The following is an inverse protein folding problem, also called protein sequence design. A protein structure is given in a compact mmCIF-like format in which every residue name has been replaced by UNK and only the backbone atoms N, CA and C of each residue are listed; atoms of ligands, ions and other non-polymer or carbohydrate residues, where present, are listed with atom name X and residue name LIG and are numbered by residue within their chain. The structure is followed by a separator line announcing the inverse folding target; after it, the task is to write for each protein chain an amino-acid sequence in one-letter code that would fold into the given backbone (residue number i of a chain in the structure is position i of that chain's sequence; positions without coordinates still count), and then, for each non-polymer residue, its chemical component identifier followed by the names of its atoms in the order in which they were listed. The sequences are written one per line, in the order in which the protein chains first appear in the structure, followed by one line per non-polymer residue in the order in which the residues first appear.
data_IF_843083057055
#
_entry.id   IF_843083057055
#
_cell.length_a   1.000
_cell.length_b   1.000
_cell.length_c   1.000
_cell.angle_alpha   90.00
_cell.angle_beta   90.00
_cell.angle_gamma   90.00
#
_symmetry.space_group_name_H-M   'P 1'
#
loop_
_entity.id
_entity.type
_entity.pdbx_description
1 polymer ?
#
# COMPACT_ATOMS: atom_id res chain seq x y z
N UNK A 1 98.45 2.64 -16.22
CA UNK A 1 97.51 2.72 -16.79
C UNK A 1 96.45 3.14 -16.55
N UNK A 2 95.47 3.69 -15.90
CA UNK A 2 94.14 3.69 -15.60
C UNK A 2 92.99 5.22 -15.85
N UNK A 3 92.70 4.55 -17.35
CA UNK A 3 91.43 5.21 -18.26
C UNK A 3 90.71 5.94 -16.86
N UNK A 4 90.52 7.79 -16.91
CA UNK A 4 89.54 8.17 -17.02
C UNK A 4 88.40 8.12 -17.48
N UNK A 5 87.26 7.61 -17.04
CA UNK A 5 85.84 7.83 -18.53
C UNK A 5 85.78 9.58 -18.31
N UNK A 6 85.70 9.47 -19.89
CA UNK A 6 85.22 10.92 -20.06
C UNK A 6 83.63 10.81 -19.94
N UNK A 7 82.81 12.40 -18.75
CA UNK A 7 81.39 12.29 -19.26
C UNK A 7 80.93 12.30 -20.26
N UNK A 8 80.19 11.45 -20.38
CA UNK A 8 79.39 11.49 -21.66
C UNK A 8 78.41 13.25 -21.50
N UNK A 9 78.28 13.75 -22.96
CA UNK A 9 77.85 15.46 -22.40
C UNK A 9 76.21 15.06 -22.33
N UNK A 10 76.48 15.87 -21.26
CA UNK A 10 74.96 15.62 -20.67
C UNK A 10 74.25 16.59 -21.63
N UNK A 11 72.96 15.90 -22.69
CA UNK A 11 72.13 16.49 -23.33
C UNK A 11 71.42 17.68 -22.67
N UNK A 12 71.62 18.53 -22.69
CA UNK A 12 71.01 20.06 -22.30
C UNK A 12 69.66 20.05 -23.40
N UNK A 13 68.43 19.62 -22.96
CA UNK A 13 67.55 19.76 -23.60
C UNK A 13 66.92 21.03 -22.91
N UNK A 14 67.21 21.96 -23.32
CA UNK A 14 66.30 23.05 -23.01
C UNK A 14 65.06 23.48 -23.20
N UNK A 15 64.29 24.40 -22.64
CA UNK A 15 62.64 24.13 -22.16
C UNK A 15 61.78 23.53 -23.47
N UNK A 16 60.94 22.88 -23.07
CA UNK A 16 60.60 21.63 -23.49
C UNK A 16 59.47 22.86 -24.36
N UNK A 17 59.05 22.84 -25.32
CA UNK A 17 57.73 23.58 -26.37
C UNK A 17 56.31 23.17 -24.79
N UNK A 18 56.20 22.32 -24.01
CA UNK A 18 55.42 22.53 -23.26
C UNK A 18 55.60 22.85 -22.17
N UNK A 19 56.85 23.31 -21.16
CA UNK A 19 57.08 24.01 -20.29
C UNK A 19 57.36 25.61 -20.26
N UNK A 20 57.34 25.81 -21.70
CA UNK A 20 57.20 27.55 -22.39
C UNK A 20 55.53 27.79 -21.77
N UNK A 21 54.94 26.81 -22.51
CA UNK A 21 53.60 27.36 -22.82
C UNK A 21 53.45 27.15 -21.37
N UNK A 22 53.21 26.26 -21.08
CA UNK A 22 52.97 26.43 -18.65
C UNK A 22 53.41 27.60 -18.34
N UNK A 23 55.13 28.18 -18.25
CA UNK A 23 55.35 29.17 -17.53
C UNK A 23 54.55 30.62 -18.45
N UNK A 24 54.11 30.27 -19.41
CA UNK A 24 53.59 31.51 -19.56
C UNK A 24 52.33 31.23 -19.31
N UNK A 25 51.18 30.61 -19.41
CA UNK A 25 50.07 30.48 -19.15
C UNK A 25 49.36 29.61 -18.01
N UNK A 26 50.60 29.69 -16.87
CA UNK A 26 49.93 29.07 -15.60
C UNK A 26 49.26 29.36 -14.68
N UNK A 27 49.41 30.91 -14.73
CA UNK A 27 48.74 31.83 -13.80
C UNK A 27 47.00 31.87 -14.15
N UNK A 28 46.77 31.63 -15.70
CA UNK A 28 45.55 31.28 -16.56
C UNK A 28 45.18 30.22 -15.79
N UNK A 29 45.72 29.23 -15.92
CA UNK A 29 45.70 27.83 -15.91
C UNK A 29 45.25 27.59 -14.32
N UNK A 30 45.95 27.82 -13.66
CA UNK A 30 45.69 28.13 -11.71
C UNK A 30 44.38 29.11 -11.86
N UNK A 31 44.14 29.90 -12.15
CA UNK A 31 42.58 30.60 -12.05
C UNK A 31 41.17 29.84 -12.72
N UNK A 32 41.89 29.24 -13.81
CA UNK A 32 41.17 28.18 -14.39
C UNK A 32 40.67 26.91 -13.48
N UNK A 33 41.79 26.17 -12.99
CA UNK A 33 41.85 25.38 -11.97
C UNK A 33 40.37 25.69 -10.94
N UNK A 34 40.99 27.33 -10.50
CA UNK A 34 40.05 27.58 -8.95
C UNK A 34 38.88 27.33 -9.42
N UNK A 35 38.22 28.31 -10.70
CA UNK A 35 36.74 28.25 -10.79
C UNK A 35 36.42 27.17 -10.69
N UNK A 36 37.22 26.58 -11.62
CA UNK A 36 36.16 24.80 -11.59
C UNK A 36 35.87 24.28 -10.49
N UNK A 37 37.02 24.67 -9.26
CA UNK A 37 36.87 23.70 -8.20
C UNK A 37 35.80 24.17 -7.18
N UNK A 38 35.78 25.55 -7.60
CA UNK A 38 34.62 26.48 -6.61
C UNK A 38 32.72 26.29 -7.76
N UNK A 39 33.46 26.16 -8.66
CA UNK A 39 31.86 25.38 -9.82
C UNK A 39 31.48 23.92 -9.09
N UNK A 40 32.50 23.01 -8.78
CA UNK A 40 32.42 21.79 -8.16
C UNK A 40 31.34 22.00 -6.83
N UNK A 41 32.33 22.81 -6.01
CA UNK A 41 31.99 22.67 -4.71
C UNK A 41 30.48 23.52 -4.35
N UNK A 42 30.14 24.51 -5.24
CA UNK A 42 29.09 25.04 -5.74
C UNK A 42 27.92 23.61 -5.94
N UNK A 43 28.53 22.51 -7.30
CA UNK A 43 27.44 21.46 -7.28
C UNK A 43 27.21 20.64 -6.19
N UNK A 44 28.17 20.39 -5.89
CA UNK A 44 28.10 19.84 -4.68
C UNK A 44 27.21 20.03 -3.93
N UNK A 45 27.28 21.21 -3.01
CA UNK A 45 26.44 21.57 -2.36
C UNK A 45 24.83 21.74 -2.16
N UNK A 46 24.63 22.41 -4.00
CA UNK A 46 23.39 22.26 -4.52
C UNK A 46 22.60 21.08 -4.52
N UNK A 47 23.13 19.71 -4.75
CA UNK A 47 23.48 18.70 -5.23
C UNK A 47 22.98 18.08 -3.44
N UNK A 48 23.52 18.21 -2.60
CA UNK A 48 23.73 17.33 -1.18
C UNK A 48 22.31 18.38 -1.16
N UNK A 49 22.34 19.86 -1.04
CA UNK A 49 20.96 20.29 -0.32
C UNK A 49 19.18 19.68 -0.75
N UNK A 50 19.40 19.43 -2.13
CA UNK A 50 18.50 18.59 -3.18
C UNK A 50 17.93 17.49 -2.81
N UNK A 51 19.38 16.65 -2.89
CA UNK A 51 18.71 15.35 -1.94
C UNK A 51 18.16 15.51 0.08
N UNK A 52 18.82 15.96 0.68
CA UNK A 52 18.65 16.10 1.66
C UNK A 52 16.73 16.66 1.67
N UNK A 53 16.18 17.35 0.82
CA UNK A 53 15.01 17.92 0.84
C UNK A 53 14.10 17.39 0.72
N UNK A 54 14.23 16.37 -0.09
CA UNK A 54 14.41 15.01 -0.73
C UNK A 54 13.87 13.72 0.70
N UNK A 55 14.67 13.50 1.24
CA UNK A 55 14.66 12.54 2.53
C UNK A 55 13.73 13.11 3.89
N UNK A 56 13.91 14.76 3.58
CA UNK A 56 13.79 15.27 4.64
C UNK A 56 11.93 15.24 4.27
N UNK A 57 11.35 15.37 3.28
CA UNK A 57 9.96 15.62 2.68
C UNK A 57 9.57 13.79 2.82
N UNK A 58 10.21 12.70 2.40
CA UNK A 58 9.84 11.40 2.66
C UNK A 58 9.47 10.98 4.35
N UNK A 59 10.03 11.77 5.01
CA UNK A 59 10.19 11.52 6.48
C UNK A 59 9.02 11.90 7.45
N UNK A 60 8.77 12.88 6.84
CA UNK A 60 7.55 14.02 6.92
C UNK A 60 6.29 13.51 6.60
N UNK A 61 6.21 13.09 5.36
CA UNK A 61 4.66 12.38 4.55
C UNK A 61 5.15 10.89 5.64
N UNK A 62 5.85 10.22 6.22
CA UNK A 62 5.91 9.14 7.20
C UNK A 62 5.26 9.59 8.34
N UNK A 63 5.95 10.48 8.55
CA UNK A 63 5.25 10.90 10.31
C UNK A 63 3.29 11.67 10.09
N UNK A 64 3.31 11.94 8.73
CA UNK A 64 2.14 12.31 8.40
C UNK A 64 0.74 11.45 8.64
N UNK A 65 -0.40 12.11 9.91
CA UNK A 65 -1.61 10.77 9.99
C UNK A 65 -2.44 12.09 9.99
N UNK A 66 -2.60 12.57 9.80
CA UNK A 66 -3.29 13.64 9.60
C UNK A 66 -4.03 14.82 8.52
N UNK A 67 -4.83 15.20 7.98
CA UNK A 67 -5.06 16.48 6.80
C UNK A 67 -4.49 17.18 7.31
N UNK A 68 -4.28 17.99 8.41
CA UNK A 68 -3.03 19.56 8.54
C UNK A 68 -1.65 18.50 8.48
N UNK A 69 -0.95 17.51 8.86
CA UNK A 69 0.17 16.78 8.66
C UNK A 69 -0.01 16.48 6.86
N UNK A 70 -0.10 16.28 6.61
CA UNK A 70 -0.25 16.43 4.92
C UNK A 70 -0.27 17.38 4.15
N UNK A 71 -1.32 18.33 4.45
CA UNK A 71 -1.01 19.60 3.99
C UNK A 71 0.14 20.28 4.09
N UNK A 72 0.78 20.36 5.18
CA UNK A 72 2.35 20.72 5.55
C UNK A 72 3.34 20.37 4.63
N UNK A 73 3.00 18.68 4.69
CA UNK A 73 4.08 18.07 3.78
C UNK A 73 4.28 18.84 2.19
N UNK A 74 2.88 19.10 1.87
CA UNK A 74 2.71 19.47 0.50
C UNK A 74 2.82 21.28 0.50
N UNK A 75 3.08 21.82 1.37
CA UNK A 75 3.37 23.06 1.43
C UNK A 75 4.58 23.58 1.40
N UNK A 76 5.30 22.42 2.00
CA UNK A 76 6.48 23.07 2.71
C UNK A 76 7.89 22.29 1.55
N UNK A 77 7.27 21.08 1.13
CA UNK A 77 7.91 20.59 0.05
C UNK A 77 7.31 20.53 -1.35
N UNK A 78 6.66 21.47 -1.94
CA UNK A 78 5.73 21.74 -3.32
C UNK A 78 6.95 20.76 -4.57
N UNK A 79 5.97 20.43 -5.12
CA UNK A 79 6.47 18.97 -6.09
C UNK A 79 7.52 18.15 -5.76
N UNK A 80 7.50 17.68 -5.13
CA UNK A 80 8.53 16.37 -4.39
C UNK A 80 7.46 15.18 -4.64
N UNK A 81 8.13 14.16 -4.75
CA UNK A 81 7.36 13.05 -4.82
C UNK A 81 6.54 12.62 -3.46
N UNK A 82 7.19 13.04 -2.32
CA UNK A 82 6.47 12.58 -1.22
C UNK A 82 4.99 13.66 -1.05
N UNK A 83 5.22 14.85 -1.51
CA UNK A 83 4.33 16.28 -1.69
C UNK A 83 3.26 15.26 -2.19
N UNK A 84 3.25 15.02 -3.76
CA UNK A 84 2.59 14.27 -4.90
C UNK A 84 2.16 13.00 -3.67
N UNK A 85 2.44 12.19 -3.18
CA UNK A 85 2.27 11.21 -2.53
C UNK A 85 1.04 11.64 -1.20
N UNK A 86 1.39 12.88 -0.71
CA UNK A 86 0.99 13.42 0.02
C UNK A 86 -0.35 14.14 -0.03
N UNK A 87 -0.62 14.37 -1.16
CA UNK A 87 -2.20 15.06 -1.77
C UNK A 87 -2.96 13.69 -1.75
N UNK A 88 -2.74 12.21 -2.63
CA UNK A 88 -3.68 11.65 -2.72
C UNK A 88 -3.73 10.83 -0.91
N UNK A 89 -3.23 11.48 -0.10
CA UNK A 89 -3.27 10.93 1.11
C UNK A 89 -3.99 11.32 2.08
N UNK A 90 -4.27 12.90 1.85
CA UNK A 90 -4.42 13.86 2.19
C UNK A 90 -6.44 13.85 1.32
N UNK A 91 -6.53 13.53 0.31
CA UNK A 91 -8.34 13.23 -0.13
C UNK A 91 -8.44 12.33 0.63
N UNK A 92 -7.82 10.55 1.06
CA UNK A 92 -8.53 10.33 2.05
C UNK A 92 -8.87 10.42 3.25
N UNK A 93 -7.97 11.17 4.45
CA UNK A 93 -8.36 11.49 5.68
C UNK A 93 -9.19 12.66 5.38
N UNK A 94 -9.76 13.78 4.50
CA UNK A 94 -10.62 14.44 4.12
C UNK A 94 -11.63 13.96 3.75
N UNK A 95 -12.22 12.90 4.09
CA UNK A 95 -13.42 12.28 3.63
C UNK A 95 -14.31 11.96 4.83
N UNK A 96 -14.19 12.05 6.07
CA UNK A 96 -14.65 11.94 6.88
C UNK A 96 -15.69 13.75 7.48
N UNK A 97 -14.69 14.30 7.11
CA UNK A 97 -14.80 15.79 7.53
C UNK A 97 -15.20 16.46 6.53
N UNK A 98 -15.00 16.29 5.19
CA UNK A 98 -15.48 16.72 4.03
C UNK A 98 -15.02 16.28 2.77
N UNK A 99 -16.37 15.55 2.21
CA UNK A 99 -16.57 14.17 0.95
C UNK A 99 -16.32 15.65 -0.33
N UNK A 100 -16.42 16.65 -0.80
CA UNK A 100 -16.68 17.65 -1.76
C UNK A 100 -14.46 18.21 -1.27
N UNK A 101 -14.11 18.17 -0.38
CA UNK A 101 -12.72 19.17 -0.34
C UNK A 101 -12.13 17.43 -0.57
N UNK A 102 -12.51 16.09 -0.01
CA UNK A 102 -11.42 14.88 -0.61
C UNK A 102 -11.71 14.50 -2.08
N UNK A 103 -12.52 14.84 -2.85
CA UNK A 103 -13.40 14.91 -4.34
C UNK A 103 -12.09 15.87 -4.67
N UNK A 104 -12.58 17.21 -4.08
CA UNK A 104 -11.63 18.14 -4.99
C UNK A 104 -10.11 18.16 -4.58
N UNK A 105 -9.64 17.67 -4.22
CA UNK A 105 -8.15 16.45 -4.11
C UNK A 105 -7.71 15.77 -4.88
N UNK A 106 -8.08 15.19 -5.25
CA UNK A 106 -8.74 13.92 -6.37
C UNK A 106 -8.35 14.53 -7.76
N UNK A 107 -9.56 15.12 -8.39
CA UNK A 107 -9.22 16.15 -9.25
C UNK A 107 -8.55 16.76 -9.36
N UNK A 108 -7.73 17.83 -8.38
CA UNK A 108 -7.05 18.36 -8.65
C UNK A 108 -5.43 17.89 -8.95
N UNK A 109 -5.55 16.78 -7.50
CA UNK A 109 -4.42 15.31 -8.42
C UNK A 109 -4.35 14.95 -10.35
N UNK A 110 -5.30 14.53 -10.17
CA UNK A 110 -5.37 14.02 -11.50
C UNK A 110 -5.00 14.71 -12.69
N UNK A 111 -5.80 16.59 -12.43
CA UNK A 111 -5.72 17.42 -13.49
C UNK A 111 -3.67 17.64 -13.62
N UNK A 112 -3.30 17.66 -12.52
CA UNK A 112 -1.78 18.04 -11.84
C UNK A 112 -1.19 17.02 -12.31
N UNK A 113 -1.08 15.63 -12.19
CA UNK A 113 -0.57 14.41 -11.98
C UNK A 113 -0.57 13.37 -12.93
N UNK A 114 -1.55 12.92 -13.89
CA UNK A 114 -1.96 12.26 -14.89
C UNK A 114 -1.23 11.15 -14.54
N UNK A 115 0.12 11.42 -15.49
CA UNK A 115 1.74 10.59 -15.53
C UNK A 115 2.15 9.86 -14.50
N UNK A 116 1.26 10.49 -13.20
CA UNK A 116 1.78 9.65 -11.50
C UNK A 116 1.53 8.24 -11.69
N UNK A 117 2.58 7.28 -11.15
CA UNK A 117 2.15 6.05 -10.87
C UNK A 117 0.90 5.73 -9.87
N UNK A 118 0.35 6.86 -9.01
CA UNK A 118 -0.81 6.63 -8.42
C UNK A 118 -2.17 7.00 -9.05
N UNK A 119 -2.05 7.71 -10.38
CA UNK A 119 -3.05 8.05 -11.06
C UNK A 119 -4.28 7.26 -11.14
N UNK A 120 -3.87 6.19 -11.08
CA UNK A 120 -4.99 4.93 -11.38
C UNK A 120 -5.49 4.57 -9.96
N UNK A 121 -4.73 4.55 -9.14
CA UNK A 121 -5.55 4.28 -7.67
C UNK A 121 -6.10 5.56 -7.58
N UNK A 122 -5.97 7.29 -7.50
CA UNK A 122 -6.79 8.26 -7.65
C UNK A 122 -8.33 8.25 -8.38
N UNK A 123 -7.98 7.56 -9.52
CA UNK A 123 -8.76 7.65 -10.46
C UNK A 123 -10.08 6.65 -9.73
N UNK A 124 -9.73 5.29 -9.31
CA UNK A 124 -10.63 4.34 -8.62
C UNK A 124 -10.96 4.87 -7.35
N UNK A 125 -10.31 5.56 -6.35
CA UNK A 125 -11.12 6.41 -5.33
C UNK A 125 -11.75 8.02 -5.58
N UNK A 126 -11.61 8.35 -6.80
CA UNK A 126 -12.60 9.39 -7.57
C UNK A 126 -13.61 8.58 -7.52
N UNK A 127 -14.04 7.50 -8.09
CA UNK A 127 -15.01 6.81 -8.64
C UNK A 127 -15.63 5.75 -7.79
N UNK A 128 -15.27 5.32 -6.74
CA UNK A 128 -16.07 5.09 -5.52
C UNK A 128 -16.64 6.12 -4.82
N UNK A 129 -15.77 7.04 -4.69
CA UNK A 129 -16.45 8.41 -3.92
C UNK A 129 -17.25 9.16 -4.58
N UNK A 130 -17.44 9.14 -6.10
CA UNK A 130 -18.74 9.76 -6.88
C UNK A 130 -19.61 8.66 -7.00
N UNK A 131 -19.51 7.18 -6.66
CA UNK A 131 -20.48 6.31 -6.51
C UNK A 131 -21.03 6.68 -5.07
N UNK A 132 -20.64 6.89 -3.99
CA UNK A 132 -21.28 7.06 -2.76
C UNK A 132 -22.01 8.31 -2.97
N UNK A 133 -21.84 9.32 -3.38
CA UNK A 133 -22.04 10.49 -4.02
C UNK A 133 -23.67 10.47 -5.09
N UNK A 134 -23.84 9.35 -5.40
CA UNK A 134 -24.55 8.92 -6.09
C UNK A 134 -24.80 9.54 -7.60
N UNK A 135 -23.47 9.72 -8.07
CA UNK A 135 -22.59 10.73 -9.62
C UNK A 135 -22.32 9.59 -10.07
N UNK A 136 -23.58 7.76 -10.68
CA UNK A 136 -22.77 7.09 -10.93
C UNK A 136 -22.08 7.08 -12.64
N UNK A 137 -22.94 8.26 -13.36
CA UNK A 137 -22.68 8.24 -14.76
C UNK A 137 -20.98 8.88 -14.73
N UNK A 138 -20.71 9.67 -14.34
CA UNK A 138 -19.28 10.33 -13.80
C UNK A 138 -18.13 8.98 -12.98
N UNK A 139 -18.64 8.09 -12.18
CA UNK A 139 -18.26 7.23 -11.69
C UNK A 139 -18.25 6.18 -12.86
N UNK A 140 -19.01 5.98 -13.33
CA UNK A 140 -18.38 5.00 -14.55
C UNK A 140 -17.23 5.31 -15.62
N UNK A 141 -17.68 6.70 -16.03
CA UNK A 141 -16.36 7.53 -16.78
C UNK A 141 -15.16 6.85 -16.35
N UNK A 142 -15.40 7.50 -14.65
CA UNK A 142 -13.17 7.44 -14.60
C UNK A 142 -12.84 5.98 -14.53
N UNK A 143 -13.81 5.42 -13.87
CA UNK A 143 -13.57 3.65 -13.85
C UNK A 143 -13.27 3.14 -14.77
N UNK A 144 -14.34 2.90 -15.95
CA UNK A 144 -13.97 2.54 -17.76
C UNK A 144 -12.53 2.65 -17.97
N UNK A 145 -11.85 4.16 -17.82
CA UNK A 145 -10.69 4.47 -18.28
C UNK A 145 -9.14 3.39 -17.04
N UNK A 146 -9.61 3.44 -15.60
CA UNK A 146 -8.69 2.42 -15.66
C UNK A 146 -9.16 0.95 -15.84
N UNK A 147 -10.30 0.71 -16.44
CA UNK A 147 -10.38 -0.59 -16.60
C UNK A 147 -9.63 -1.12 -18.20
N UNK A 148 -9.52 0.15 -18.85
CA UNK A 148 -9.04 -0.15 -20.36
C UNK A 148 -7.19 0.67 -19.90
N UNK A 149 -6.97 0.34 -19.11
CA UNK A 149 -5.66 1.14 -18.90
C UNK A 149 -4.81 0.20 -18.53
N UNK A 150 -3.84 -1.13 -19.58
CA UNK A 150 -2.79 -1.72 -19.10
C UNK A 150 -1.56 -1.75 -18.02
N UNK A 151 -1.02 -0.37 -18.04
CA UNK A 151 -0.76 -0.48 -17.35
C UNK A 151 -0.99 -0.29 -15.42
N UNK A 152 -2.51 -0.15 -15.78
CA UNK A 152 -3.50 0.11 -14.16
C UNK A 152 -3.15 -1.49 -13.73
N UNK A 153 -2.80 -2.62 -14.37
CA UNK A 153 -3.14 -4.10 -13.82
C UNK A 153 -3.17 -4.16 -12.38
N UNK A 154 -2.39 -3.46 -11.76
CA UNK A 154 -2.56 -3.74 -9.91
C UNK A 154 -3.98 -3.14 -9.24
N UNK A 155 -4.71 -2.33 -10.06
CA UNK A 155 -6.14 -2.05 -9.52
C UNK A 155 -6.89 -2.15 -10.29
N UNK A 156 -6.77 -1.97 -11.78
CA UNK A 156 -7.95 -2.43 -13.02
C UNK A 156 -8.38 -2.83 -12.56
N UNK A 157 -8.51 -4.55 -11.90
CA UNK A 157 -9.76 -5.38 -10.99
C UNK A 157 -10.49 -4.69 -10.46
N UNK A 158 -10.02 -4.23 -9.98
CA UNK A 158 -10.79 -3.18 -8.62
C UNK A 158 -12.24 -2.51 -9.51
N UNK A 159 -11.65 -1.77 -10.57
CA UNK A 159 -12.43 -0.86 -10.93
C UNK A 159 -13.22 -1.48 -11.99
N UNK A 160 -12.58 -2.66 -12.49
CA UNK A 160 -13.65 -3.77 -13.63
C UNK A 160 -14.99 -4.04 -12.35
N UNK A 161 -14.73 -4.69 -11.20
CA UNK A 161 -15.50 -5.26 -10.50
C UNK A 161 -16.63 -4.02 -10.22
N UNK A 162 -16.31 -2.71 -9.71
CA UNK A 162 -16.83 -1.83 -9.27
C UNK A 162 -17.97 -1.86 -10.39
N UNK A 163 -17.22 -1.67 -11.80
CA UNK A 163 -18.13 -1.38 -13.08
C UNK A 163 -19.45 -2.64 -13.29
N UNK A 164 -18.93 -3.79 -13.07
CA UNK A 164 -20.14 -4.91 -12.62
C UNK A 164 -20.90 -4.37 -11.62
N UNK A 165 -20.49 -4.29 -10.36
CA UNK A 165 -21.45 -3.89 -9.40
C UNK A 165 -22.47 -2.13 -9.79
N UNK A 166 -21.99 -1.23 -10.18
CA UNK A 166 -22.85 -0.49 -11.11
C UNK A 166 -23.91 -1.28 -12.30
N UNK A 167 -23.35 -1.88 -13.09
CA UNK A 167 -24.44 -2.80 -13.98
C UNK A 167 -25.68 -3.94 -13.48
N UNK A 168 -24.99 -4.11 -12.14
CA UNK A 168 -25.82 -5.23 -11.24
C UNK A 168 -26.76 -4.39 -10.41
N UNK A 169 -26.70 -3.59 -10.05
CA UNK A 169 -27.49 -2.01 -9.29
C UNK A 169 -28.41 -1.60 -10.45
N UNK A 170 -28.16 -1.41 -11.23
CA UNK A 170 -28.90 -1.40 -12.66
C UNK A 170 -29.45 -2.57 -13.19
N UNK A 171 -29.77 -3.71 -12.83
CA UNK A 171 -30.50 -4.92 -12.92
C UNK A 171 -30.10 -5.70 -14.20
N UNK A 172 -28.87 -5.36 -14.43
CA UNK A 172 -28.00 -5.80 -15.86
C UNK A 172 -27.60 -6.76 -16.15
N UNK A 173 -27.58 -7.86 -15.47
CA UNK A 173 -26.86 -8.73 -14.88
C UNK A 173 -25.87 -9.41 -15.71
N UNK A 174 -26.54 -9.73 -17.29
CA UNK A 174 -25.02 -10.20 -18.33
C UNK A 174 -23.96 -9.22 -18.55
N UNK A 175 -24.38 -8.14 -18.09
CA UNK A 175 -23.13 -7.16 -18.37
C UNK A 175 -22.48 -6.89 -17.08
N UNK A 176 -22.97 -7.04 -16.01
CA UNK A 176 -22.36 -7.49 -14.52
C UNK A 176 -21.72 -8.57 -14.93
N UNK A 177 -22.16 -9.88 -15.48
CA UNK A 177 -21.47 -11.39 -15.24
C UNK A 177 -20.22 -10.93 -16.25
N UNK A 178 -19.84 -10.17 -17.36
CA UNK A 178 -19.15 -9.73 -18.18
C UNK A 178 -17.94 -9.02 -17.37
N UNK A 179 -18.55 -8.24 -16.81
CA UNK A 179 -17.69 -7.60 -15.81
C UNK A 179 -16.90 -8.56 -14.53
N UNK A 180 -17.29 -9.06 -14.12
CA UNK A 180 -16.67 -9.83 -13.02
C UNK A 180 -16.05 -10.90 -13.75
N UNK A 181 -16.02 -11.59 -15.07
CA UNK A 181 -15.28 -12.77 -15.20
C UNK A 181 -13.89 -11.59 -15.62
N UNK A 182 -14.46 -10.40 -16.24
CA UNK A 182 -13.03 -9.85 -16.92
C UNK A 182 -12.20 -10.01 -15.62
N UNK A 183 -13.00 -9.15 -14.75
CA UNK A 183 -12.06 -9.01 -13.33
C UNK A 183 -11.36 -10.26 -12.60
N UNK A 184 -11.94 -12.06 -13.20
CA UNK A 184 -10.72 -12.64 -12.87
C UNK A 184 -9.32 -12.94 -13.30
N UNK A 185 -9.78 -12.60 -14.64
CA UNK A 185 -8.12 -12.95 -15.58
C UNK A 185 -7.48 -12.06 -14.32
N UNK A 186 -6.22 -12.82 -15.22
CA UNK A 186 -4.72 -12.12 -14.52
C UNK A 186 -3.66 -11.89 -15.82
N UNK A 187 -3.84 -11.21 -16.54
CA UNK A 187 -3.19 -10.40 -17.77
C UNK A 187 -1.69 -9.72 -17.55
N UNK A 188 -1.13 -10.45 -16.45
CA UNK A 188 -0.15 -10.07 -16.45
C UNK A 188 1.01 -10.73 -15.43
N UNK A 189 0.57 -11.92 -15.20
CA UNK A 189 1.17 -12.95 -14.28
C UNK A 189 1.93 -12.43 -13.04
N UNK A 190 1.32 -11.63 -12.33
CA UNK A 190 2.17 -10.88 -11.03
C UNK A 190 1.51 -11.33 -10.33
N UNK A 191 -0.13 -12.38 -10.65
CA UNK A 191 -0.80 -11.86 -9.81
C UNK A 191 -2.24 -11.48 -9.50
N UNK A 192 -3.36 -11.32 -9.38
CA UNK A 192 -4.77 -10.46 -8.88
C UNK A 192 -6.06 -11.11 -7.84
N UNK A 193 -4.85 -10.13 -6.65
CA UNK A 193 -5.68 -10.15 -5.19
C UNK A 193 -7.46 -10.03 -5.48
N UNK A 194 -7.43 -9.20 -6.43
CA UNK A 194 -9.41 -9.47 -6.69
C UNK A 194 -9.79 -10.58 -6.90
N UNK A 195 -9.35 -11.46 -7.31
CA UNK A 195 -9.52 -12.23 -8.19
C UNK A 195 -10.70 -13.55 -7.63
N UNK A 196 -10.37 -13.55 -6.56
CA UNK A 196 -11.54 -14.23 -5.57
C UNK A 196 -12.67 -13.35 -4.99
N UNK A 197 -12.78 -12.10 -4.83
CA UNK A 197 -13.92 -10.84 -5.35
C UNK A 197 -14.74 -11.17 -6.55
N UNK A 198 -13.68 -11.31 -7.65
CA UNK A 198 -14.40 -10.98 -8.58
C UNK A 198 -15.54 -12.50 -8.70
N UNK A 199 -14.95 -13.45 -8.41
CA UNK A 199 -15.27 -14.85 -8.46
C UNK A 199 -16.61 -14.72 -7.47
N UNK A 200 -16.29 -14.62 -6.26
CA UNK A 200 -17.39 -14.48 -5.61
C UNK A 200 -19.02 -13.78 -6.08
N UNK A 201 -18.49 -12.09 -6.92
CA UNK A 201 -19.32 -11.93 -7.22
C UNK A 201 -20.30 -12.40 -8.64
N UNK A 202 -19.37 -13.02 -9.51
CA UNK A 202 -19.55 -13.59 -10.71
C UNK A 202 -20.74 -14.63 -10.46
N UNK A 203 -20.53 -15.64 -8.80
CA UNK A 203 -21.29 -16.59 -8.42
C UNK A 203 -22.66 -15.76 -8.12
N UNK A 204 -22.88 -14.71 -7.35
CA UNK A 204 -23.48 -14.32 -6.55
C UNK A 204 -24.44 -12.97 -7.78
N UNK A 205 -24.36 -12.95 -8.57
CA UNK A 205 -24.54 -11.79 -9.88
C UNK A 205 -26.35 -12.43 -10.36
N UNK A 206 -26.50 -13.52 -10.10
CA UNK A 206 -27.93 -14.24 -10.81
C UNK A 206 -29.12 -14.81 -9.46
N UNK A 207 -28.08 -14.57 -8.06
CA UNK A 207 -28.42 -15.52 -6.40
C UNK A 207 -29.97 -14.69 -6.35
N UNK A 208 -30.68 -15.64 -6.08
CA UNK A 208 -32.40 -14.83 -5.58
C UNK A 208 -32.24 -14.92 -4.36
N UNK A 209 -32.37 -14.15 -3.43
CA UNK A 209 -32.50 -14.04 -1.73
C UNK A 209 -33.47 -15.01 -1.44
N UNK A 210 -32.95 -15.62 -0.18
CA UNK A 210 -33.99 -16.87 0.00
C UNK A 210 -35.28 -16.08 0.96
N UNK A 211 -36.16 -17.05 0.77
CA UNK A 211 -37.51 -16.37 1.00
C UNK A 211 -37.68 -16.74 2.03
N UNK A 212 -37.73 -15.98 3.23
CA UNK A 212 -38.80 -16.34 4.58
C UNK A 212 -39.99 -17.56 4.65
N UNK A 213 -39.66 -18.49 5.06
CA UNK A 213 -40.90 -19.32 4.99
C UNK A 213 -41.04 -19.20 6.76
N UNK A 214 -42.01 -18.20 6.82
CA UNK A 214 -42.47 -18.62 8.40
C UNK A 214 -42.72 -20.35 8.91
N UNK A 215 -41.93 -20.78 10.14
CA UNK A 215 -42.58 -22.07 10.36
C UNK A 215 -43.52 -22.11 10.52
N UNK A 216 -44.47 -22.99 9.94
CA UNK A 216 -45.55 -23.82 10.17
C UNK A 216 -45.55 -24.22 11.88
N UNK A 217 -45.94 -23.69 12.62
CA UNK A 217 -46.74 -24.58 13.93
C UNK A 217 -47.13 -25.84 13.96
N UNK A 218 -45.74 -27.00 14.61
CA UNK A 218 -46.05 -27.96 14.81
C UNK A 218 -47.62 -28.50 14.47
N UNK A 219 -48.42 -28.84 13.88
CA UNK A 219 -50.08 -29.46 13.87
C UNK A 219 -50.08 -29.97 15.51
N UNK A 220 -51.55 -29.61 16.16
CA UNK A 220 -51.29 -30.38 17.15
C UNK A 220 -51.44 -31.86 17.63
N UNK A 221 -50.71 -32.59 18.43
CA UNK A 221 -50.51 -33.88 18.81
C UNK A 221 -51.47 -34.20 18.44
N UNK A 222 -51.79 -35.58 17.50
CA UNK A 222 -52.85 -36.41 17.37
C UNK A 222 -52.99 -37.22 18.58
N UNK A 223 -54.36 -37.33 19.33
CA UNK A 223 -54.19 -38.01 20.65
C UNK A 223 -54.34 -39.24 20.22
N UNK A 224 -53.42 -40.26 21.34
CA UNK A 224 -52.80 -41.42 20.81
C UNK A 224 -54.21 -42.53 20.56
N UNK A 225 -53.90 -43.51 20.14
CA UNK A 225 -54.99 -44.18 19.64
C UNK A 225 -55.40 -45.39 20.95
N UNK A 226 -56.25 -45.67 21.02
CA UNK A 226 -56.61 -47.14 21.97
C UNK A 226 -55.77 -47.74 21.88
N UNK A 227 -55.68 -48.71 22.84
CA UNK A 227 -54.98 -50.59 22.73
C UNK A 227 -56.11 -51.45 21.79
N UNK A 228 -55.36 -52.76 21.05
CA UNK A 228 -55.68 -53.43 20.10
C UNK A 228 -56.09 -54.02 21.07
N UNK A 229 -57.49 -54.99 20.79
CA UNK A 229 -57.82 -55.91 21.46
C UNK A 229 -56.96 -57.57 20.97
N UNK A 230 -56.63 -58.79 21.55
CA UNK A 230 -56.04 -59.57 20.99
C UNK A 230 -57.18 -60.98 20.61
N UNK A 231 -56.29 -61.71 19.23
CA UNK A 231 -57.06 -62.79 19.15
C UNK A 231 -57.86 -63.28 18.04
N UNK A 232 -57.79 -64.25 17.19
CA UNK A 232 -57.82 -65.08 16.86
C UNK A 232 -56.79 -65.96 15.63
N UNK A 233 -56.71 -67.33 15.67
CA UNK A 233 -55.48 -67.91 14.34
C UNK A 233 -56.16 -68.56 13.59
N UNK A 234 -55.30 -67.96 12.17
CA UNK A 234 -54.92 -69.75 11.15
C UNK A 234 -55.36 -69.54 9.40
N UNK A 235 -54.59 -70.20 8.77
CA UNK A 235 -53.58 -70.86 8.58
C UNK A 235 -52.97 -70.66 6.94
N UNK A 236 -51.79 -71.10 6.92
CA UNK A 236 -51.39 -71.54 5.43
C UNK A 236 -49.82 -71.01 5.17
N UNK A 237 -48.87 -71.86 5.04
CA UNK A 237 -47.22 -71.76 5.03
C UNK A 237 -46.57 -71.80 3.30
N UNK A 238 -45.44 -71.85 3.01
CA UNK A 238 -44.43 -71.91 3.86
C UNK A 238 -43.12 -70.36 3.11
N UNK A 239 -42.35 -70.47 4.79
CA UNK A 239 -41.01 -69.34 3.83
C UNK A 239 -40.23 -70.47 3.72
N UNK A 240 -38.70 -70.14 3.86
CA UNK A 240 -37.82 -69.09 2.99
C UNK A 240 -36.52 -69.93 2.20
N UNK A 241 -35.59 -69.13 2.29
CA UNK A 241 -34.14 -68.89 2.88
C UNK A 241 -33.56 -67.59 2.86
N UNK A 242 -33.33 -66.76 3.84
CA UNK A 242 -31.95 -66.63 5.04
C UNK A 242 -31.24 -65.69 4.07
N UNK A 243 -31.29 -64.31 4.92
CA UNK A 243 -30.15 -63.18 5.63
C UNK A 243 -28.66 -63.44 5.51
N UNK A 244 -28.06 -62.70 5.45
CA UNK A 244 -27.77 -61.61 6.81
C UNK A 244 -28.24 -60.20 6.94
N UNK A 245 -28.50 -60.24 8.10
CA UNK A 245 -28.18 -58.63 8.38
C UNK A 245 -26.64 -58.46 9.14
N UNK A 246 -26.14 -57.61 8.85
CA UNK A 246 -25.32 -57.48 10.49
C UNK A 246 -23.92 -56.05 9.80
N UNK A 247 -24.07 -55.20 10.82
CA UNK A 247 -22.79 -53.89 10.04
C UNK A 247 -23.16 -52.85 9.69
N UNK A 248 -23.76 -51.94 11.25
CA UNK A 248 -23.06 -51.32 12.21
C UNK A 248 -22.43 -50.20 11.71
N UNK A 249 -22.85 -48.72 12.02
CA UNK A 249 -22.30 -47.50 12.79
C UNK A 249 -22.14 -46.78 11.56
N UNK A 250 -22.86 -45.48 11.53
CA UNK A 250 -22.40 -44.41 11.12
C UNK A 250 -20.86 -43.76 12.06
N UNK A 251 -19.90 -43.48 11.58
CA UNK A 251 -19.10 -42.81 12.32
C UNK A 251 -18.96 -41.36 13.01
N UNK A 252 -18.76 -41.25 14.12
CA UNK A 252 -18.85 -40.02 14.64
C UNK A 252 -18.25 -38.54 13.45
N UNK A 253 -19.03 -37.54 13.48
CA UNK A 253 -18.37 -36.15 13.64
C UNK A 253 -17.27 -35.96 14.48
N UNK A 254 -16.00 -35.88 14.45
CA UNK A 254 -15.16 -35.22 14.94
C UNK A 254 -14.93 -33.93 14.49
N UNK A 255 -15.09 -32.72 15.45
CA UNK A 255 -14.92 -31.41 15.64
C UNK A 255 -13.47 -31.13 15.21
N UNK A 256 -12.90 -30.45 14.88
CA UNK A 256 -11.59 -30.06 14.57
C UNK A 256 -11.01 -29.73 16.13
N UNK A 257 -10.03 -29.87 17.21
CA UNK A 257 -10.01 -29.63 17.92
C UNK A 257 -8.91 -28.15 17.99
N UNK A 258 -9.47 -27.29 19.29
CA UNK A 258 -8.05 -26.14 19.20
C UNK A 258 -6.73 -26.53 19.47
N UNK A 259 -6.40 -25.66 18.37
CA UNK A 259 -4.73 -25.64 18.68
C UNK A 259 -4.57 -25.14 20.22
N UNK A 260 -4.02 -26.31 21.23
CA UNK A 260 -2.88 -25.92 22.43
C UNK A 260 -1.53 -26.00 21.54
N UNK A 261 -0.68 -25.21 22.25
CA UNK A 261 0.75 -25.60 22.35
C UNK A 261 1.68 -25.02 20.85
N UNK A 262 1.73 -23.91 20.75
CA UNK A 262 3.03 -23.06 20.36
C UNK A 262 4.67 -24.32 20.88
N UNK A 263 5.08 -24.77 19.66
CA UNK A 263 7.05 -24.88 19.77
C UNK A 263 7.63 -23.81 20.14
N UNK A 264 8.80 -23.54 21.17
CA UNK A 264 9.42 -22.56 21.64
C UNK A 264 9.93 -21.97 20.46
N UNK A 265 10.07 -20.73 21.05
CA UNK A 265 10.81 -19.58 20.15
C UNK A 265 12.35 -20.23 20.14
N UNK A 266 12.75 -20.69 19.26
CA UNK A 266 14.43 -20.59 19.22
C UNK A 266 15.18 -19.22 19.13
N UNK A 267 15.62 -19.58 20.11
CA UNK A 267 16.43 -18.05 21.15
C UNK A 267 17.79 -17.46 20.04
N UNK A 268 17.48 -16.89 19.20
CA UNK A 268 18.40 -16.33 18.08
C UNK A 268 19.55 -15.41 19.86
N UNK A 269 20.53 -15.40 19.74
CA UNK A 269 21.02 -14.79 20.68
C UNK A 269 20.95 -13.17 21.16
N UNK A 270 20.92 -12.70 22.09
CA UNK A 270 21.50 -11.10 22.37
C UNK A 270 22.72 -10.54 22.02
N UNK A 271 22.84 -9.79 21.11
CA UNK A 271 23.77 -9.00 21.13
C UNK A 271 23.80 -8.02 21.57
N UNK A 272 24.41 -7.47 23.58
CA UNK A 272 23.71 -6.96 23.88
C UNK A 272 24.91 -5.48 23.86
N UNK A 273 24.36 -4.46 23.40
CA UNK A 273 25.40 -3.16 23.18
C UNK A 273 26.29 -3.25 24.26
N UNK A 274 27.59 -3.66 23.98
CA UNK A 274 28.76 -3.23 25.01
C UNK A 274 28.67 -1.65 25.99
N UNK A 275 28.90 -1.52 26.97
CA UNK A 275 29.54 -0.65 27.98
C UNK A 275 29.88 0.71 27.03
N UNK A 276 29.17 1.47 27.78
CA UNK A 276 29.46 3.35 28.07
C UNK A 276 30.94 3.22 28.85
N UNK A 277 32.25 3.59 29.04
CA UNK A 277 33.08 4.36 29.78
C UNK A 277 32.50 5.54 30.02
N UNK A 278 31.91 5.44 31.48
CA UNK A 278 32.46 7.10 32.39
C UNK A 278 33.09 7.55 31.96
N UNK A 279 32.81 8.82 32.62
CA UNK A 279 34.45 9.72 33.35
C UNK A 279 34.61 11.26 32.22
N UNK A 280 34.04 12.48 32.59
CA UNK A 280 34.96 13.39 33.25
C UNK A 280 33.89 14.58 33.03
N UNK A 281 33.36 15.27 34.61
CA UNK A 281 33.16 16.16 35.03
C UNK A 281 33.66 17.53 34.50
N UNK A 282 32.59 18.32 33.90
CA UNK A 282 33.14 19.80 34.44
C UNK A 282 31.84 20.72 34.39
N UNK A 283 32.04 21.42 35.82
CA UNK A 283 31.24 22.09 36.49
C UNK A 283 31.63 23.18 36.19
N UNK A 284 30.35 24.11 35.49
CA UNK A 284 29.92 25.32 35.80
C UNK A 284 28.46 25.63 35.59
N UNK A 285 28.10 25.93 36.90
CA UNK A 285 27.11 27.18 36.42
C UNK A 285 27.48 28.51 37.26
N UNK A 286 26.73 29.56 37.02
CA UNK A 286 26.38 30.30 37.75
C UNK A 286 24.80 30.52 37.96
N UNK A 287 24.76 31.16 39.45
CA UNK A 287 23.39 31.62 39.74
C UNK A 287 23.10 32.69 38.97
N UNK A 288 21.52 32.81 38.67
CA UNK A 288 20.42 33.34 39.41
C UNK A 288 20.92 35.35 39.28
N UNK A 289 20.50 35.73 39.01
CA UNK A 289 19.45 37.62 39.41
C UNK A 289 18.43 37.88 38.48
N UNK A 290 16.74 36.76 39.18
CA UNK A 290 15.93 37.63 39.68
C UNK A 290 15.58 39.06 39.68
N UNK A 291 14.17 39.04 39.78
CA UNK A 291 12.89 40.17 39.28
C UNK A 291 12.61 40.96 38.19
N UNK A 292 11.63 40.73 38.40
CA UNK A 292 9.85 40.72 38.56
C UNK A 292 9.20 41.70 37.23
N UNK A 293 8.12 41.57 37.49
CA UNK A 293 6.57 41.51 36.52
C UNK A 293 6.68 43.05 36.85
N UNK A 294 5.80 43.72 35.50
CA UNK A 294 4.92 44.74 35.49
C UNK A 294 4.39 44.82 34.01
N UNK A 295 3.05 44.39 34.26
CA UNK A 295 2.06 45.56 34.61
C UNK A 295 1.49 46.63 33.38
N UNK A 296 0.84 46.02 32.60
CA UNK A 296 -0.29 46.96 32.22
C UNK A 296 0.13 48.23 31.25
N UNK A 297 -1.01 48.96 30.17
CA UNK A 297 -1.89 48.65 30.09
C UNK A 297 -2.96 48.85 28.88
N UNK A 298 -3.77 48.22 29.27
CA UNK A 298 -4.86 48.51 27.85
C UNK A 298 -5.02 50.17 27.23
N UNK A 299 -5.49 49.41 25.79
CA UNK A 299 -6.66 50.19 25.14
C UNK A 299 -6.98 49.24 23.91
#
# INVERSE_FOLDING_TARGET
MAETPTPIAEIDHGPSKLDQFLDKHTAKLVIGAIVIALGVIGYVIYAGVERSKHEAAGSALNAAESVGGYQDVIKEWPGSKAAVSAQLLLAGAQWEDSQADAIKTLQDFLADHSDHPASATAKVSLGLRLLEQGKTDEATTVLTEVANDDTASYISPLAIITLGDIAKAAGKNDEAKNWYQKATADNTGQGNTFADTAKSRLDLVNAVPPTKIKPTAPDPAVPPAPPAAPGLPTPGLPLPPASPEAGSTLPPLEAPDAPAEQPEADEQPEDAPAEAPDEEADKNKPSKSEQNPEDGPRV
#
